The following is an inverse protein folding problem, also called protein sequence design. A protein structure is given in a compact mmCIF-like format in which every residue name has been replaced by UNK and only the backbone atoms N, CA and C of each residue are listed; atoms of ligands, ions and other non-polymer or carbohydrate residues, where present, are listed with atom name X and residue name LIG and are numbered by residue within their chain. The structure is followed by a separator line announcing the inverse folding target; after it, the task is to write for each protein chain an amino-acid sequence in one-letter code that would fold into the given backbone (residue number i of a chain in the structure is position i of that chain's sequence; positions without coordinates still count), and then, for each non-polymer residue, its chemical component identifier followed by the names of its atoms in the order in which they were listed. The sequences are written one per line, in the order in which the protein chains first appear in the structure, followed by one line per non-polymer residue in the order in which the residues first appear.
data_IF_595471193816
#
_entry.id   IF_595471193816
#
_cell.length_a   1.000
_cell.length_b   1.000
_cell.length_c   1.000
_cell.angle_alpha   90.00
_cell.angle_beta   90.00
_cell.angle_gamma   90.00
#
_symmetry.space_group_name_H-M   'P 1'
#
loop_
_entity.id
_entity.type
_entity.pdbx_description
1 polymer ?
#
# COMPACT_ATOMS: atom_id res chain seq x y z
N UNK A 1 1.82 -12.09 -4.34
CA UNK A 1 1.92 -11.50 -2.92
C UNK A 1 1.10 -10.24 -2.14
N UNK A 2 -0.04 -10.01 -1.23
CA UNK A 2 -0.30 -8.89 -0.80
C UNK A 2 0.35 -8.48 0.14
N UNK A 3 0.58 -7.01 0.50
CA UNK A 3 1.40 -6.39 1.03
C UNK A 3 0.65 -5.02 1.67
N UNK A 4 0.72 -4.58 3.09
CA UNK A 4 0.08 -3.63 3.84
C UNK A 4 1.31 -2.89 3.74
N UNK A 5 1.23 -1.44 3.39
CA UNK A 5 2.40 -0.54 3.08
C UNK A 5 2.15 0.41 4.15
N UNK A 6 2.61 0.88 5.48
CA UNK A 6 2.68 2.20 6.15
C UNK A 6 3.43 3.08 6.29
N UNK A 7 3.05 4.15 6.55
CA UNK A 7 3.98 5.28 6.92
C UNK A 7 4.21 6.31 7.54
N UNK A 8 5.14 6.83 8.40
CA UNK A 8 5.07 8.19 9.02
C UNK A 8 5.58 9.19 8.04
N UNK A 9 4.73 10.06 7.74
CA UNK A 9 5.85 11.30 6.85
C UNK A 9 4.92 12.15 7.33
N UNK A 10 5.81 13.13 7.59
CA UNK A 10 5.60 14.91 8.06
C UNK A 10 5.21 15.68 6.72
N UNK A 11 6.20 15.41 6.02
CA UNK A 11 6.10 16.91 4.98
C UNK A 11 5.08 15.90 3.85
N UNK A 12 4.26 17.13 3.47
CA UNK A 12 3.21 16.91 3.01
C UNK A 12 3.25 16.62 1.30
N UNK A 13 4.43 17.08 0.44
CA UNK A 13 4.78 16.81 -0.61
C UNK A 13 5.01 15.65 -0.92
N UNK A 14 5.89 14.97 0.27
CA UNK A 14 6.86 13.84 0.14
C UNK A 14 5.75 12.92 0.53
N UNK A 15 5.09 13.08 1.07
CA UNK A 15 3.69 12.20 1.29
C UNK A 15 2.83 11.95 0.50
N UNK A 16 2.24 13.09 -0.59
CA UNK A 16 1.83 12.91 -2.08
C UNK A 16 2.80 11.91 -2.71
N UNK A 17 4.31 12.47 -2.96
CA UNK A 17 4.93 11.58 -3.91
C UNK A 17 4.96 10.26 -3.80
N UNK A 18 5.26 9.95 -1.94
CA UNK A 18 5.30 8.86 -1.92
C UNK A 18 3.82 7.94 -2.43
N UNK A 19 2.75 8.26 -2.06
CA UNK A 19 1.14 7.88 -2.27
C UNK A 19 1.01 7.95 -3.68
N UNK A 20 1.75 8.60 -4.59
CA UNK A 20 1.66 8.42 -5.97
C UNK A 20 2.16 7.20 -6.73
N UNK A 21 3.45 7.11 -5.82
CA UNK A 21 4.66 6.17 -6.47
C UNK A 21 3.56 5.24 -5.76
N UNK A 22 3.32 4.76 -4.65
CA UNK A 22 2.27 3.64 -4.26
C UNK A 22 1.16 3.29 -5.54
N UNK A 23 0.40 4.14 -5.42
CA UNK A 23 -0.59 3.98 -6.96
C UNK A 23 -0.11 3.50 -8.12
N UNK A 24 0.94 4.45 -8.60
CA UNK A 24 1.81 3.61 -9.25
C UNK A 24 2.31 2.15 -9.82
N UNK A 25 2.30 1.66 -8.59
CA UNK A 25 2.47 0.05 -8.14
C UNK A 25 1.01 -0.70 -8.13
N UNK A 26 0.33 -0.31 -8.33
CA UNK A 26 -1.07 -0.95 -8.28
C UNK A 26 -1.41 -0.95 -6.70
N UNK A 27 -1.01 -0.24 -5.61
CA UNK A 27 -0.93 -0.35 -4.80
C UNK A 27 -2.70 0.36 -4.39
N UNK A 28 -3.56 -0.09 -3.80
CA UNK A 28 -4.81 0.93 -3.25
C UNK A 28 -4.54 1.20 -2.04
N UNK A 29 -5.29 2.88 -1.76
CA UNK A 29 -5.10 3.73 -0.77
C UNK A 29 -6.19 3.25 0.52
N UNK A 30 -5.82 2.61 1.61
CA UNK A 30 -7.08 2.15 2.92
C UNK A 30 -6.96 3.78 3.81
N UNK A 31 -6.13 3.82 4.05
CA UNK A 31 -6.23 5.07 5.17
C UNK A 31 -5.22 6.08 4.93
N UNK A 32 -5.11 7.06 5.55
CA UNK A 32 -4.44 8.46 5.57
C UNK A 32 -2.88 8.07 5.14
N UNK A 33 -1.94 7.31 5.60
CA UNK A 33 -0.94 6.53 5.81
C UNK A 33 -0.68 4.95 5.64
N UNK A 34 -1.84 4.37 4.78
CA UNK A 34 -1.85 3.21 4.92
C UNK A 34 -2.37 2.58 3.15
N UNK A 35 -1.55 1.47 2.68
CA UNK A 35 -2.06 1.29 1.22
C UNK A 35 -2.28 -0.39 1.19
N UNK A 36 -2.48 -0.82 0.40
CA UNK A 36 -2.74 -2.10 0.39
C UNK A 36 -2.56 -2.76 -1.15
N UNK A 37 -2.06 -4.00 -1.60
CA UNK A 37 -2.15 -4.23 -2.77
C UNK A 37 -1.28 -5.92 -3.40
N UNK A 38 -1.55 -6.09 -4.37
CA UNK A 38 -0.36 -7.19 -4.86
C UNK A 38 0.60 -7.03 -5.01
N UNK A 39 1.70 -7.34 -4.72
CA UNK A 39 3.44 -6.85 -5.50
C UNK A 39 3.91 -8.34 -5.80
N UNK A 40 4.55 -8.44 -6.84
CA UNK A 40 5.78 -9.54 -7.68
C UNK A 40 6.60 -8.91 -6.76
N UNK A 41 8.12 -10.17 -6.87
CA UNK A 41 8.90 -9.90 -5.93
C UNK A 41 9.61 -8.76 -7.09
N UNK A 42 9.62 -9.02 -8.27
CA UNK A 42 10.39 -8.10 -8.79
C UNK A 42 9.90 -6.11 -8.54
N UNK A 43 8.49 -6.27 -8.86
CA UNK A 43 7.69 -4.59 -8.15
C UNK A 43 8.22 -4.46 -7.17
N UNK A 44 8.72 -5.36 -6.03
CA UNK A 44 8.46 -5.26 -4.39
C UNK A 44 9.86 -4.27 -4.32
N UNK A 45 10.79 -5.47 -5.37
CA UNK A 45 12.12 -4.89 -5.31
C UNK A 45 12.46 -3.06 -6.00
N UNK A 46 11.82 -3.38 -6.29
CA UNK A 46 11.91 -1.54 -7.87
C UNK A 46 10.69 -0.38 -6.79
N UNK A 47 10.09 -0.95 -5.97
CA UNK A 47 9.29 -0.22 -5.18
C UNK A 47 10.10 0.13 -3.85
N UNK A 48 10.82 -0.86 -3.27
CA UNK A 48 12.21 -0.53 -2.16
C UNK A 48 13.14 0.50 -2.49
N UNK A 49 13.52 0.71 -3.87
CA UNK A 49 14.63 0.99 -4.54
C UNK A 49 14.04 2.73 -4.58
N UNK A 50 12.78 3.01 -5.85
CA UNK A 50 11.65 4.27 -5.43
C UNK A 50 11.81 5.02 -3.91
N UNK A 51 11.40 4.30 -3.25
CA UNK A 51 11.18 4.80 -1.97
C UNK A 51 12.11 4.88 -1.28
N UNK A 52 13.11 4.33 -1.21
CA UNK A 52 14.27 4.91 -0.45
C UNK A 52 15.19 5.75 -1.50
N UNK A 53 14.95 5.96 -2.45
CA UNK A 53 15.39 7.48 -3.38
C UNK A 53 14.80 8.48 -2.86
N UNK A 54 13.34 8.89 -2.98
CA UNK A 54 12.47 9.61 -2.56
C UNK A 54 12.43 9.97 -0.80
N UNK A 55 12.91 9.19 0.12
CA UNK A 55 12.81 9.58 1.30
C UNK A 55 14.31 9.95 1.37
N UNK A 56 15.42 9.25 0.73
CA UNK A 56 16.85 9.50 0.92
C UNK A 56 17.40 9.53 2.51
N UNK A 57 17.72 10.87 3.10
CA UNK A 57 18.63 10.79 4.44
C UNK A 57 17.53 11.34 5.13
N UNK A 58 16.33 11.47 4.67
CA UNK A 58 15.27 12.02 5.54
C UNK A 58 14.73 11.03 6.70
N UNK A 59 14.38 11.59 7.97
CA UNK A 59 13.99 10.69 9.03
C UNK A 59 12.46 10.44 8.86
N UNK A 60 12.17 9.66 7.81
CA UNK A 60 10.72 9.10 7.37
C UNK A 60 10.47 7.86 7.73
N UNK A 61 9.48 7.41 7.80
CA UNK A 61 9.37 5.86 8.10
C UNK A 61 8.22 5.11 6.68
N UNK A 62 9.02 4.11 6.24
CA UNK A 62 8.21 3.75 5.50
C UNK A 62 7.94 1.88 6.04
N UNK A 63 7.24 0.94 5.74
CA UNK A 63 7.03 -0.47 6.29
C UNK A 63 5.99 -0.99 5.68
N UNK A 64 6.54 -2.00 4.76
CA UNK A 64 5.94 -3.10 4.68
C UNK A 64 5.81 -4.32 4.78
N UNK A 65 4.65 -4.80 5.37
CA UNK A 65 4.11 -6.14 5.68
C UNK A 65 3.51 -7.12 4.40
N UNK A 66 4.13 -7.96 4.24
CA UNK A 66 3.43 -9.32 3.59
C UNK A 66 2.60 -9.75 4.65
N UNK A 67 1.30 -9.89 3.69
CA UNK A 67 -0.32 -10.21 4.43
C UNK A 67 -0.61 -11.41 3.80
N UNK A 68 -0.82 -12.60 4.09
CA UNK A 68 -1.97 -13.61 3.34
C UNK A 68 -2.55 -13.41 2.99
N UNK A 69 -3.70 -14.37 2.58
CA UNK A 69 -5.39 -14.08 2.30
C UNK A 69 -6.07 -14.09 3.35
N UNK A 70 -5.76 -14.83 4.13
CA UNK A 70 -6.50 -15.17 5.33
C UNK A 70 -6.00 -14.64 6.16
N UNK A 71 -5.27 -13.94 6.58
CA UNK A 71 -4.88 -12.52 7.97
C UNK A 71 -5.76 -11.72 6.96
N UNK A 72 -5.61 -11.04 5.87
CA UNK A 72 -6.40 -10.21 5.09
C UNK A 72 -7.63 -10.26 5.00
N UNK A 73 -8.65 -11.66 4.91
CA UNK A 73 -10.11 -11.40 5.20
C UNK A 73 -10.15 -11.46 6.49
N UNK A 74 -9.09 -11.42 7.71
CA UNK A 74 -9.68 -11.67 9.36
C UNK A 74 -9.34 -10.24 9.79
N UNK A 75 -9.18 -9.19 9.01
CA UNK A 75 -8.88 -7.78 9.20
C UNK A 75 -10.38 -7.15 10.08
N UNK A 76 -9.99 -6.55 11.18
CA UNK A 76 -11.03 -5.85 11.73
C UNK A 76 -10.92 -4.80 11.78
N UNK A 77 -12.05 -3.72 11.33
CA UNK A 77 -12.01 -2.25 11.22
C UNK A 77 -13.32 -1.89 12.24
N UNK A 78 -12.54 -0.53 12.79
CA UNK A 78 -13.73 0.16 13.70
C UNK A 78 -13.65 1.61 13.39
N UNK A 79 -15.23 2.01 12.89
CA UNK A 79 -15.18 3.63 12.48
C UNK A 79 -15.78 3.06 10.94
N UNK A 80 -16.04 4.32 10.55
CA UNK A 80 -16.86 4.40 9.06
C UNK A 80 -15.12 4.48 8.24
N UNK A 81 -14.77 4.75 6.92
CA UNK A 81 -13.78 5.00 6.14
C UNK A 81 -14.43 6.88 5.94
N UNK A 82 -13.14 7.97 6.20
CA UNK A 82 -13.19 8.89 5.73
C UNK A 82 -13.21 9.46 4.46
N UNK A 83 -12.47 8.91 3.65
CA UNK A 83 -12.42 9.21 2.41
C UNK A 83 -11.48 7.79 1.31
N UNK A 84 -10.80 7.09 1.67
CA UNK A 84 -10.44 6.08 0.87
C UNK A 84 -11.27 5.05 1.09
N UNK A 85 -11.80 3.95 -0.06
CA UNK A 85 -12.79 2.80 0.17
C UNK A 85 -12.34 1.94 -0.47
N UNK A 86 -11.57 0.51 0.04
CA UNK A 86 -11.02 -0.52 -0.78
C UNK A 86 -12.11 -1.09 -1.61
N UNK A 87 -11.66 -0.92 -3.20
CA UNK A 87 -12.53 -1.66 -3.89
C UNK A 87 -11.38 -3.60 -4.37
N UNK A 88 -12.34 -4.37 -3.71
CA UNK A 88 -11.83 -5.95 -3.45
C UNK A 88 -12.32 -5.95 -5.13
N UNK A 89 -10.95 -6.19 -5.99
CA UNK A 89 -12.23 -6.94 -7.58
C UNK A 89 -12.13 -7.90 -7.10
N UNK A 90 -13.50 -8.87 -7.26
CA UNK A 90 -14.31 -9.64 -7.17
C UNK A 90 -13.44 -10.55 -8.26
N UNK A 91 -12.79 -11.42 -7.99
CA UNK A 91 -12.19 -12.64 -9.41
C UNK A 91 -13.31 -13.12 -10.07
N UNK A 92 -13.60 -12.14 -11.40
CA UNK A 92 -14.42 -12.85 -12.63
C UNK A 92 -13.94 -14.46 -12.49
N UNK A 93 -14.73 -14.99 -11.75
CA UNK A 93 -14.65 -16.38 -12.27
C UNK A 93 -15.13 -16.90 -13.51
N UNK A 94 -14.17 -16.64 -14.22
CA UNK A 94 -14.40 -17.03 -15.87
C UNK A 94 -15.28 -18.58 -16.07
N UNK A 95 -16.28 -18.55 -16.00
CA UNK A 95 -16.48 -20.12 -16.32
C UNK A 95 -17.01 -20.25 -17.79
N UNK A 96 -15.54 -20.90 -18.22
CA UNK A 96 -15.50 -21.71 -19.35
C UNK A 96 -15.63 -22.93 -19.21
#
# INVERSE_FOLDING_TARGET
MRYVVIYDITDDNLRALVAETLKDYGLQRIQYSAFIGSLRRDELNSLLVDLKNLIKDLVENVQLYPVCDTCFKGRKEVGKPKRYELKEEKDKVAYF
#
